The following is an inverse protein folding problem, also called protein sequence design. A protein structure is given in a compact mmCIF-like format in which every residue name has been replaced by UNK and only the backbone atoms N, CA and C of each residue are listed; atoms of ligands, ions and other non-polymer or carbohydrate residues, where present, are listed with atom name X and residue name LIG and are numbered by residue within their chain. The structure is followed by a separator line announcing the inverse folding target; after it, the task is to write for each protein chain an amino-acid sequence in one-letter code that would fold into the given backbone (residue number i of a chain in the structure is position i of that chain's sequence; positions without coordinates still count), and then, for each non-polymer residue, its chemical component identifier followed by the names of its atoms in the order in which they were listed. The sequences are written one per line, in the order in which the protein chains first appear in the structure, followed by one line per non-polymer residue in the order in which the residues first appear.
data_IF_170715398396
#
_entry.id   IF_170715398396
#
_cell.length_a   1.000
_cell.length_b   1.000
_cell.length_c   1.000
_cell.angle_alpha   90.00
_cell.angle_beta   90.00
_cell.angle_gamma   90.00
#
_symmetry.space_group_name_H-M   'P 1'
#
loop_
_entity.id
_entity.type
_entity.pdbx_description
1 polymer ?
#
# COMPACT_ATOMS: atom_id res chain seq x y z
N UNK A 1 -22.29 -29.61 8.29
CA UNK A 1 -22.89 -27.62 9.07
C UNK A 1 -21.23 -26.84 8.57
N UNK A 2 -21.99 -26.20 7.65
CA UNK A 2 -20.42 -25.16 7.14
C UNK A 2 -20.00 -24.54 8.82
N UNK A 3 -19.02 -24.48 9.05
CA UNK A 3 -18.10 -23.93 10.14
C UNK A 3 -18.56 -22.56 9.81
N UNK A 4 -18.52 -21.29 10.72
CA UNK A 4 -18.96 -20.39 10.68
C UNK A 4 -17.19 -19.77 9.82
N UNK A 5 -17.05 -18.93 9.47
CA UNK A 5 -15.83 -17.92 9.10
C UNK A 5 -15.59 -17.91 10.25
N UNK A 6 -14.09 -18.11 10.52
CA UNK A 6 -13.02 -17.16 12.48
C UNK A 6 -13.52 -15.93 11.86
N UNK A 7 -13.41 -15.23 13.23
CA UNK A 7 -13.15 -13.62 13.27
C UNK A 7 -11.55 -13.48 13.00
N UNK A 8 -11.29 -12.24 12.62
CA UNK A 8 -10.01 -11.79 12.27
C UNK A 8 -9.39 -10.97 13.66
N UNK A 9 -8.37 -11.03 13.86
CA UNK A 9 -7.52 -9.99 14.28
C UNK A 9 -6.60 -9.44 13.34
N UNK A 10 -6.63 -8.35 13.01
CA UNK A 10 -5.48 -7.85 12.22
C UNK A 10 -4.63 -6.88 13.38
N UNK A 11 -3.43 -7.36 13.23
CA UNK A 11 -2.38 -6.39 13.73
C UNK A 11 -1.94 -5.53 12.13
N UNK A 12 -2.43 -3.99 12.37
CA UNK A 12 -2.27 -3.12 11.17
C UNK A 12 -0.88 -2.52 10.66
N UNK A 13 -0.36 -1.96 10.18
CA UNK A 13 1.12 -1.12 9.89
C UNK A 13 0.59 0.31 9.93
N UNK A 14 -0.84 0.69 9.54
CA UNK A 14 -1.55 1.70 9.48
C UNK A 14 -2.79 1.84 9.76
N UNK A 15 -2.37 2.94 10.13
CA UNK A 15 -4.19 3.27 10.84
C UNK A 15 -5.37 3.40 9.56
N UNK A 16 -6.23 3.08 10.02
CA UNK A 16 -7.45 2.62 8.94
C UNK A 16 -7.63 4.04 8.46
N UNK A 17 -7.91 5.34 9.16
CA UNK A 17 -8.21 6.04 8.61
C UNK A 17 -6.70 7.00 7.61
N UNK A 18 -5.81 6.62 7.61
CA UNK A 18 -5.00 6.76 6.50
C UNK A 18 -5.15 6.84 5.04
N UNK A 19 -5.10 8.42 4.79
CA UNK A 19 -5.70 9.14 3.41
C UNK A 19 -5.06 8.89 2.40
N UNK A 20 -3.94 8.19 2.65
CA UNK A 20 -3.52 7.04 1.02
C UNK A 20 -3.50 5.61 1.99
N UNK A 21 -4.96 4.85 1.49
CA UNK A 21 -4.75 3.38 2.04
C UNK A 21 -4.23 2.51 1.12
N UNK A 22 -3.81 1.57 1.59
CA UNK A 22 -2.58 0.64 1.37
C UNK A 22 -3.21 -0.64 1.29
N UNK A 23 -2.75 -1.62 0.64
CA UNK A 23 -3.37 -3.09 0.72
C UNK A 23 -4.12 -3.72 2.27
N UNK A 24 -3.23 -3.27 3.28
CA UNK A 24 -3.66 -3.62 4.63
C UNK A 24 -5.00 -3.08 4.80
N UNK A 25 -5.82 -1.89 4.73
CA UNK A 25 -7.00 -0.94 4.25
C UNK A 25 -7.92 -1.71 3.69
N UNK A 26 -7.59 -2.05 2.38
CA UNK A 26 -8.41 -2.40 1.28
C UNK A 26 -8.72 -3.77 1.87
N UNK A 27 -7.57 -4.50 1.91
CA UNK A 27 -7.74 -6.31 2.45
C UNK A 27 -8.58 -6.06 3.64
N UNK A 28 -8.65 -5.16 4.63
CA UNK A 28 -9.10 -5.67 5.98
C UNK A 28 -10.61 -5.26 5.93
N UNK A 29 -10.92 -4.04 5.33
CA UNK A 29 -12.07 -3.74 5.03
C UNK A 29 -13.12 -4.45 3.84
N UNK A 30 -12.84 -4.87 3.31
CA UNK A 30 -13.27 -6.18 2.04
C UNK A 30 -13.49 -7.64 2.89
N UNK A 31 -12.95 -8.12 3.81
CA UNK A 31 -13.45 -9.07 4.35
C UNK A 31 -14.01 -8.95 5.63
N UNK A 32 -13.78 -7.93 6.16
CA UNK A 32 -14.80 -7.02 7.06
C UNK A 32 -16.49 -7.48 6.52
N UNK A 33 -16.66 -7.62 5.04
CA UNK A 33 -18.00 -8.14 4.33
C UNK A 33 -18.16 -9.13 5.06
N UNK A 34 -17.57 -10.00 5.40
CA UNK A 34 -17.71 -11.45 5.10
C UNK A 34 -17.57 -11.89 6.84
N UNK A 35 -16.74 -11.29 7.32
CA UNK A 35 -15.73 -11.79 8.53
C UNK A 35 -15.96 -10.54 9.25
N UNK A 36 -16.56 -10.95 11.07
CA UNK A 36 -16.02 -9.76 11.96
C UNK A 36 -14.49 -9.62 11.91
N UNK A 37 -14.02 -8.24 11.70
CA UNK A 37 -12.80 -8.31 12.14
C UNK A 37 -12.47 -7.18 13.04
N UNK A 38 -11.31 -7.28 13.76
CA UNK A 38 -10.90 -6.89 14.90
C UNK A 38 -9.22 -5.44 14.44
N UNK A 39 -9.76 -4.89 13.74
CA UNK A 39 -8.50 -4.02 13.02
C UNK A 39 -7.48 -3.18 14.50
N UNK A 40 -6.40 -3.56 14.80
CA UNK A 40 -5.61 -2.90 15.34
C UNK A 40 -4.75 -1.93 14.99
N UNK A 41 -5.11 -1.13 15.34
CA UNK A 41 -4.08 0.12 15.02
C UNK A 41 -2.46 0.43 15.46
N UNK A 42 -1.78 0.67 14.45
CA UNK A 42 -0.27 0.85 15.65
C UNK A 42 -0.52 1.95 16.92
N UNK A 43 0.29 1.39 17.64
CA UNK A 43 -0.03 1.96 18.94
C UNK A 43 0.33 3.54 19.28
N UNK A 44 -0.46 4.49 20.09
CA UNK A 44 -0.38 5.60 19.70
C UNK A 44 0.38 6.15 21.10
N UNK A 45 1.19 7.08 21.17
CA UNK A 45 2.19 7.55 22.53
C UNK A 45 1.10 8.89 22.87
N UNK A 46 0.61 9.13 23.59
CA UNK A 46 -0.06 10.12 24.36
C UNK A 46 0.48 11.43 24.10
N UNK A 47 1.93 11.57 24.36
CA UNK A 47 2.80 12.61 24.51
C UNK A 47 2.81 13.56 22.45
N UNK A 48 2.77 12.37 21.99
CA UNK A 48 2.79 12.21 20.31
C UNK A 48 1.58 12.78 19.70
N UNK A 49 -0.01 12.25 20.84
CA UNK A 49 -0.95 12.93 20.49
C UNK A 49 -1.34 14.29 21.28
N UNK A 50 -0.91 14.60 22.04
CA UNK A 50 -1.06 15.92 22.93
C UNK A 50 -0.43 16.74 21.75
N UNK A 51 1.24 16.87 21.17
CA UNK A 51 1.66 17.61 20.21
C UNK A 51 1.25 17.90 19.32
N UNK A 52 0.41 17.11 18.23
CA UNK A 52 -0.26 17.17 17.06
C UNK A 52 -1.64 17.53 17.12
N UNK A 53 -1.92 18.60 18.24
CA UNK A 53 -3.85 18.47 19.12
C UNK A 53 -4.66 17.14 18.45
N UNK A 54 -4.40 16.32 18.52
CA UNK A 54 -5.60 15.08 17.83
C UNK A 54 -5.81 14.41 18.91
N UNK A 55 -7.30 13.97 19.07
CA UNK A 55 -8.22 13.23 20.19
C UNK A 55 -7.66 12.11 19.64
N UNK A 56 -6.99 11.65 20.75
CA UNK A 56 -6.86 10.02 21.22
C UNK A 56 -8.00 9.13 20.09
N UNK A 57 -9.40 9.90 20.56
CA UNK A 57 -10.24 8.50 20.83
C UNK A 57 -11.18 9.12 19.33
N UNK A 58 -10.81 9.83 18.79
CA UNK A 58 -11.01 10.29 17.40
C UNK A 58 -11.75 8.80 16.41
N UNK A 59 -12.80 9.02 16.43
CA UNK A 59 -13.62 8.00 15.99
C UNK A 59 -13.77 8.23 14.28
N UNK A 60 -13.08 6.76 14.05
CA UNK A 60 -12.24 6.74 12.45
C UNK A 60 -13.55 6.94 11.30
N UNK A 61 -13.37 8.09 11.20
CA UNK A 61 -14.21 8.53 9.93
C UNK A 61 -14.27 7.96 8.64
N UNK A 62 -13.78 6.72 8.50
CA UNK A 62 -13.87 5.93 7.34
C UNK A 62 -15.16 4.72 7.72
N UNK A 63 -16.30 4.73 6.80
CA UNK A 63 -18.09 4.28 6.71
C UNK A 63 -17.35 3.08 6.77
N UNK A 64 -17.14 2.37 7.97
CA UNK A 64 -16.77 1.07 8.10
C UNK A 64 -18.19 0.10 8.09
N UNK A 65 -18.18 -1.30 7.67
CA UNK A 65 -19.48 -2.32 7.92
C UNK A 65 -19.30 -2.61 9.72
N UNK A 66 -20.85 -3.09 9.84
CA UNK A 66 -20.83 -3.65 11.17
C UNK A 66 -20.20 -4.44 11.72
N UNK A 67 -19.40 -4.96 11.11
CA UNK A 67 -18.27 -6.34 11.50
C UNK A 67 -17.28 -5.60 11.31
N UNK A 68 -16.55 -4.45 11.07
CA UNK A 68 -15.49 -3.80 11.36
C UNK A 68 -15.16 -3.29 12.55
N UNK A 69 -14.49 -3.84 13.51
CA UNK A 69 -14.15 -2.86 14.95
C UNK A 69 -13.10 -2.42 14.85
N UNK A 70 -12.58 -1.04 15.39
CA UNK A 70 -11.35 -0.58 15.24
C UNK A 70 -10.54 -0.59 16.90
N UNK A 71 -9.43 -0.77 17.25
CA UNK A 71 -8.69 -0.49 18.33
C UNK A 71 -7.66 0.03 17.91
N UNK A 72 -7.37 1.43 18.61
CA UNK A 72 -6.34 2.21 18.83
C UNK A 72 -5.49 2.07 20.36
N UNK A 73 -4.62 1.29 20.34
CA UNK A 73 -3.98 1.27 21.40
C UNK A 73 -2.97 1.88 21.77
N UNK A 74 -3.08 2.37 23.07
CA UNK A 74 -2.17 3.49 23.93
C UNK A 74 -1.16 2.76 24.69
N UNK A 75 0.08 3.34 24.53
CA UNK A 75 1.43 2.92 24.83
C UNK A 75 1.78 3.73 26.07
N UNK A 76 2.99 3.50 26.62
CA UNK A 76 3.96 4.33 27.49
C UNK A 76 4.68 5.23 26.33
N UNK A 77 5.37 6.13 26.30
CA UNK A 77 6.19 7.20 25.69
C UNK A 77 7.73 6.90 26.17
N UNK A 78 8.40 6.96 25.10
CA UNK A 78 10.17 6.17 24.78
C UNK A 78 10.65 5.07 24.99
N UNK A 79 9.52 4.33 24.58
CA UNK A 79 9.85 3.24 24.12
C UNK A 79 11.24 2.70 23.36
N UNK A 80 11.67 3.12 22.51
CA UNK A 80 13.06 3.74 21.76
C UNK A 80 14.23 4.10 22.76
N UNK A 81 13.90 4.40 23.98
CA UNK A 81 15.02 4.51 25.06
C UNK A 81 15.37 3.66 25.94
N UNK A 82 14.78 2.76 26.13
CA UNK A 82 14.40 1.78 27.31
C UNK A 82 13.58 0.08 27.01
N UNK A 83 14.01 -0.78 27.21
CA UNK A 83 13.74 -2.32 26.83
C UNK A 83 12.78 -2.54 27.71
N UNK A 84 12.74 -2.33 28.98
CA UNK A 84 11.52 -2.41 30.09
C UNK A 84 10.42 -1.70 29.35
N UNK A 85 10.28 -0.41 29.11
CA UNK A 85 9.55 0.35 28.52
C UNK A 85 8.85 -0.53 27.37
N UNK A 86 9.76 -1.03 26.62
CA UNK A 86 9.14 -1.59 25.27
C UNK A 86 8.84 -3.15 25.92
N UNK A 87 9.13 -3.46 26.90
CA UNK A 87 8.32 -4.80 27.35
C UNK A 87 6.99 -4.51 27.48
N UNK A 88 7.02 -3.39 28.78
CA UNK A 88 5.52 -3.08 29.35
C UNK A 88 4.43 -2.96 28.01
N UNK A 89 5.18 -1.80 27.33
CA UNK A 89 4.23 -1.80 26.23
C UNK A 89 4.03 -2.89 25.46
N UNK A 90 4.76 -3.79 25.34
CA UNK A 90 4.18 -4.91 24.64
C UNK A 90 3.31 -5.77 25.19
N UNK A 91 3.22 -5.85 27.02
CA UNK A 91 2.18 -6.17 27.63
C UNK A 91 0.32 -5.63 27.33
N UNK A 92 1.17 -4.13 27.51
CA UNK A 92 -0.03 -3.38 27.70
C UNK A 92 -1.04 -3.53 26.46
N UNK A 93 -0.42 -3.55 24.98
CA UNK A 93 -0.78 -3.53 23.77
C UNK A 93 -1.61 -5.16 23.86
N UNK A 94 -1.14 -6.37 24.12
CA UNK A 94 -1.63 -7.93 24.41
C UNK A 94 -2.67 -7.60 25.30
N UNK A 95 -2.66 -6.82 26.56
CA UNK A 95 -3.73 -7.07 27.29
C UNK A 95 -5.00 -6.03 26.37
N UNK A 96 -4.55 -5.00 25.86
CA UNK A 96 -5.97 -4.08 25.32
C UNK A 96 -6.54 -5.09 24.49
N UNK A 97 -5.82 -5.62 23.51
CA UNK A 97 -6.74 -6.52 22.68
C UNK A 97 -6.93 -7.60 22.65
N UNK A 98 -6.77 -8.35 23.90
CA UNK A 98 -7.23 -9.35 24.64
C UNK A 98 -8.79 -8.74 25.66
N UNK A 99 -8.47 -7.72 25.97
CA UNK A 99 -9.80 -7.05 26.53
C UNK A 99 -11.19 -7.10 25.36
N UNK A 100 -10.47 -6.14 24.52
CA UNK A 100 -11.22 -6.15 23.30
C UNK A 100 -11.97 -7.41 22.45
N UNK A 101 -10.89 -8.58 22.47
CA UNK A 101 -11.66 -9.71 21.13
C UNK A 101 -12.81 -10.30 22.73
N UNK A 102 -12.48 -10.46 24.04
CA UNK A 102 -13.27 -10.83 25.01
C UNK A 102 -14.98 -10.07 25.20
N UNK A 103 -15.06 -8.88 24.69
CA UNK A 103 -15.97 -7.36 24.60
C UNK A 103 -16.91 -7.98 23.25
N UNK A 104 -15.97 -8.52 22.20
CA UNK A 104 -16.85 -8.74 21.07
C UNK A 104 -17.21 -10.34 21.14
N UNK A 105 -16.77 -11.47 21.80
CA UNK A 105 -17.12 -12.59 22.22
C UNK A 105 -15.97 -13.41 20.49
N UNK A 106 -14.54 -12.58 20.48
CA UNK A 106 -14.24 -13.60 19.10
C UNK A 106 -13.63 -14.51 19.94
N UNK A 107 -13.79 -16.01 19.89
CA UNK A 107 -13.36 -17.05 19.84
C UNK A 107 -12.39 -17.78 18.82
N UNK A 108 -10.88 -17.86 19.45
CA UNK A 108 -10.14 -18.41 18.41
C UNK A 108 -10.04 -17.45 17.07
N UNK A 109 -9.72 -16.26 17.17
CA UNK A 109 -9.89 -15.70 15.74
C UNK A 109 -8.62 -16.14 15.13
N UNK A 110 -8.40 -15.82 13.67
CA UNK A 110 -7.36 -16.14 13.07
C UNK A 110 -6.52 -14.76 12.94
N UNK A 111 -5.18 -14.58 13.61
CA UNK A 111 -4.18 -13.94 13.54
C UNK A 111 -3.82 -13.38 12.58
N UNK A 112 -3.80 -12.22 12.07
CA UNK A 112 -3.35 -11.93 10.86
C UNK A 112 -2.06 -10.88 11.07
N UNK A 113 -0.93 -10.58 10.36
CA UNK A 113 0.51 -9.91 10.83
C UNK A 113 0.95 -9.51 9.35
N UNK A 114 1.26 -8.14 9.23
CA UNK A 114 1.81 -8.02 8.35
C UNK A 114 3.13 -7.55 8.36
N UNK A 115 3.59 -7.50 9.41
CA UNK A 115 5.26 -6.92 9.45
C UNK A 115 5.58 -7.88 10.23
N UNK A 116 6.93 -8.59 10.56
CA UNK A 116 8.10 -9.46 11.43
C UNK A 116 7.96 -8.71 12.85
N UNK A 117 7.81 -7.23 12.78
CA UNK A 117 7.90 -6.47 14.28
C UNK A 117 6.41 -7.01 15.09
N UNK A 118 5.61 -7.78 14.67
CA UNK A 118 4.64 -7.93 15.09
C UNK A 118 4.65 -9.83 16.00
N UNK A 119 5.42 -10.38 15.97
CA UNK A 119 6.06 -11.43 15.92
C UNK A 119 5.61 -11.65 17.33
N UNK A 120 5.60 -10.63 18.54
CA UNK A 120 5.69 -10.60 19.80
C UNK A 120 3.46 -10.81 20.28
N UNK A 121 2.88 -11.22 19.52
CA UNK A 121 1.81 -10.89 19.23
C UNK A 121 1.29 -12.32 19.35
N UNK A 122 1.99 -13.43 18.78
CA UNK A 122 1.80 -14.63 19.04
C UNK A 122 1.71 -15.44 20.26
N UNK A 123 0.83 -16.77 20.21
CA UNK A 123 0.67 -17.19 20.92
C UNK A 123 0.13 -16.69 22.45
N UNK A 124 -0.72 -15.42 21.93
CA UNK A 124 -0.85 -14.31 23.28
C UNK A 124 -2.28 -13.87 23.07
N UNK A 125 -2.74 -14.52 22.32
CA UNK A 125 -4.47 -13.68 21.72
C UNK A 125 -5.42 -14.71 21.72
N UNK A 126 -4.97 -16.29 21.91
CA UNK A 126 -5.68 -17.47 22.04
C UNK A 126 -6.12 -17.72 20.33
N UNK A 127 -5.27 -17.11 19.41
CA UNK A 127 -5.61 -17.17 17.90
C UNK A 127 -5.99 -19.05 17.89
N UNK A 128 -6.32 -19.54 16.51
CA UNK A 128 -6.44 -20.61 16.05
C UNK A 128 -5.73 -20.82 15.27
N UNK A 129 -5.12 -19.79 14.54
CA UNK A 129 -3.85 -19.98 13.59
C UNK A 129 -3.80 -18.62 12.73
N UNK A 130 -2.28 -18.58 12.36
CA UNK A 130 -1.47 -16.88 12.29
C UNK A 130 -1.32 -17.07 10.76
N UNK A 131 -1.89 -15.83 9.62
CA UNK A 131 -1.82 -15.19 8.72
C UNK A 131 -0.74 -14.27 8.74
N UNK A 132 0.23 -14.48 8.01
CA UNK A 132 1.23 -13.36 7.44
C UNK A 132 0.93 -13.59 5.97
N UNK A 133 1.16 -11.61 6.19
CA UNK A 133 0.60 -11.13 4.79
C UNK A 133 2.28 -10.31 4.09
N UNK A 134 2.53 -10.92 4.00
CA UNK A 134 4.23 -9.92 3.15
C UNK A 134 3.77 -9.15 2.39
N UNK A 135 3.78 -7.71 2.43
CA UNK A 135 3.32 -6.86 1.48
C UNK A 135 4.86 -5.83 1.11
N UNK A 136 6.04 -6.38 1.40
CA UNK A 136 7.36 -5.69 1.12
C UNK A 136 8.10 -5.83 1.65
N UNK A 137 9.31 -6.33 1.18
CA UNK A 137 10.86 -5.95 1.75
C UNK A 137 11.24 -5.41 3.08
N UNK A 138 10.81 -5.83 4.47
CA UNK A 138 11.08 -5.15 5.58
C UNK A 138 12.81 -4.98 5.68
N UNK A 139 13.58 -5.59 5.37
CA UNK A 139 14.87 -5.69 5.33
C UNK A 139 15.60 -4.34 4.43
N UNK A 140 14.69 -4.33 3.46
CA UNK A 140 15.28 -3.50 2.54
C UNK A 140 14.88 -1.61 2.55
N UNK A 141 13.86 -1.71 3.55
CA UNK A 141 12.73 -0.05 4.00
C UNK A 141 14.09 0.97 5.26
N UNK A 142 14.11 1.90 4.74
CA UNK A 142 14.68 2.52 5.93
C UNK A 142 14.89 2.42 7.09
N UNK A 143 13.63 1.99 7.92
CA UNK A 143 14.05 1.49 9.30
C UNK A 143 14.37 0.41 9.32
N UNK A 144 15.00 -0.10 8.57
CA UNK A 144 16.51 -1.29 8.90
C UNK A 144 17.58 -1.00 8.74
N UNK A 145 17.57 0.53 8.94
CA UNK A 145 19.20 0.84 8.26
C UNK A 145 20.70 0.29 9.01
N UNK A 146 20.33 -0.15 10.00
CA UNK A 146 21.40 -0.64 11.16
C UNK A 146 21.72 -2.21 11.22
N UNK A 147 22.71 -2.68 11.24
CA UNK A 147 22.84 -4.07 10.94
C UNK A 147 21.84 -5.25 12.08
N UNK A 148 21.98 -4.30 13.38
CA UNK A 148 21.33 -4.77 14.45
C UNK A 148 20.02 -4.65 14.14
N UNK A 149 19.04 -3.83 13.43
CA UNK A 149 17.96 -3.47 13.44
C UNK A 149 17.40 -4.54 12.14
N UNK A 150 18.63 -5.24 11.34
CA UNK A 150 18.04 -5.47 10.18
C UNK A 150 17.68 -7.01 10.69
N UNK A 151 19.57 -7.57 11.60
CA UNK A 151 19.33 -8.62 12.30
C UNK A 151 17.90 -9.06 13.28
N UNK A 152 17.41 -8.38 13.91
CA UNK A 152 16.42 -8.42 14.03
C UNK A 152 15.19 -8.57 14.05
N UNK A 153 14.92 -7.87 12.35
CA UNK A 153 14.03 -8.03 11.59
C UNK A 153 13.80 -9.74 10.73
N UNK A 154 15.06 -10.31 10.64
CA UNK A 154 15.54 -11.10 9.98
C UNK A 154 14.70 -12.43 10.98
N UNK A 155 14.73 -12.33 12.54
CA UNK A 155 14.95 -13.04 13.61
C UNK A 155 13.42 -13.04 14.01
N UNK A 156 12.53 -12.31 13.97
CA UNK A 156 11.59 -12.04 13.63
C UNK A 156 10.56 -12.55 12.94
N UNK A 157 11.07 -12.09 11.85
CA UNK A 157 10.38 -12.64 10.53
C UNK A 157 10.45 -14.50 10.67
N UNK A 158 11.64 -14.96 11.15
CA UNK A 158 11.82 -16.30 11.39
C UNK A 158 10.74 -16.91 12.33
N UNK A 159 10.64 -16.12 13.56
CA UNK A 159 9.70 -16.55 13.76
C UNK A 159 8.05 -16.62 13.70
N UNK A 160 7.42 -15.54 12.76
CA UNK A 160 6.44 -15.50 12.12
C UNK A 160 5.80 -16.40 11.06
N UNK A 161 7.22 -16.86 10.31
CA UNK A 161 7.31 -17.71 9.22
C UNK A 161 6.50 -19.45 9.83
N UNK A 162 7.78 -19.63 11.35
CA UNK A 162 7.47 -20.91 11.76
C UNK A 162 6.10 -21.46 12.27
N UNK A 163 5.22 -19.80 12.67
CA UNK A 163 3.93 -20.00 13.67
C UNK A 163 2.91 -19.89 12.44
N UNK A 164 3.25 -19.53 10.99
CA UNK A 164 2.23 -19.16 10.46
C UNK A 164 1.29 -20.20 9.60
N UNK A 165 0.27 -20.83 10.01
CA UNK A 165 -0.43 -21.47 9.31
C UNK A 165 -0.63 -21.47 7.15
N UNK A 166 -0.42 -20.01 7.31
CA UNK A 166 -0.88 -19.33 5.38
C UNK A 166 0.23 -18.20 5.52
N UNK A 167 0.96 -18.12 4.67
CA UNK A 167 1.76 -16.83 4.08
C UNK A 167 1.44 -16.61 2.62
N UNK A 168 0.79 -15.00 2.60
CA UNK A 168 0.31 -14.54 1.93
C UNK A 168 1.65 -13.95 1.21
N UNK A 169 1.93 -13.94 -0.22
CA UNK A 169 3.07 -12.73 -0.67
C UNK A 169 2.80 -11.87 -1.53
N UNK A 170 2.86 -10.25 -1.57
CA UNK A 170 2.24 -9.97 -2.80
C UNK A 170 3.37 -9.75 -4.28
N UNK A 171 4.62 -10.71 -4.13
CA UNK A 171 5.41 -10.80 -5.22
C UNK A 171 6.14 -12.13 -5.09
N UNK A 172 6.13 -12.40 -6.66
CA UNK A 172 6.52 -13.29 -6.94
C UNK A 172 8.01 -13.76 -6.61
N UNK A 173 8.55 -13.02 -7.51
CA UNK A 173 10.10 -12.82 -7.04
C UNK A 173 10.67 -12.82 -5.65
N UNK A 174 10.29 -11.98 -4.85
CA UNK A 174 10.34 -12.35 -3.24
C UNK A 174 10.05 -13.58 -2.98
N UNK A 175 9.47 -14.12 -3.40
CA UNK A 175 9.04 -15.43 -2.74
C UNK A 175 9.90 -16.50 -3.40
N UNK A 176 10.28 -16.50 -4.37
CA UNK A 176 11.45 -17.22 -5.33
C UNK A 176 12.83 -16.83 -4.29
N UNK A 177 13.52 -15.66 -4.16
CA UNK A 177 14.68 -15.06 -3.95
C UNK A 177 14.94 -15.44 -2.23
N UNK A 178 13.91 -15.92 -1.89
CA UNK A 178 13.73 -16.29 -0.19
C UNK A 178 13.64 -17.29 -0.22
N UNK A 179 13.44 -18.95 -0.96
CA UNK A 179 13.02 -19.96 -1.19
C UNK A 179 11.57 -20.32 -0.11
N UNK A 180 10.50 -19.18 -0.71
CA UNK A 180 9.36 -19.73 -0.15
C UNK A 180 8.57 -20.30 -0.66
N UNK A 181 8.06 -21.96 -0.74
CA UNK A 181 7.32 -22.37 -1.38
C UNK A 181 6.78 -23.98 -0.52
N UNK A 182 5.77 -23.94 -0.89
CA UNK A 182 4.58 -25.48 -0.03
C UNK A 182 3.83 -24.71 -0.24
N UNK A 183 2.39 -25.83 0.28
CA UNK A 183 1.10 -25.24 0.40
C UNK A 183 0.75 -24.33 1.31
N UNK A 184 1.55 -23.91 1.87
CA UNK A 184 1.32 -22.98 2.82
C UNK A 184 1.61 -21.03 2.35
N UNK A 185 2.57 -21.19 1.61
CA UNK A 185 2.63 -20.26 0.98
C UNK A 185 1.71 -19.72 -0.80
N UNK A 186 1.46 -18.71 -0.78
CA UNK A 186 0.37 -18.66 -1.82
C UNK A 186 0.83 -16.53 -2.23
N UNK A 187 1.33 -16.93 -3.47
CA UNK A 187 1.63 -15.30 -4.37
C UNK A 187 0.27 -15.21 -4.73
N UNK A 188 0.08 -13.67 -3.66
CA UNK A 188 -1.47 -13.10 -3.83
C UNK A 188 -1.08 -11.60 -4.30
N UNK A 189 -0.33 -11.19 -5.49
CA UNK A 189 0.04 -9.89 -5.41
C UNK A 189 -0.94 -8.49 -5.71
N UNK A 190 -0.58 -7.47 -5.01
CA UNK A 190 -1.74 -6.40 -4.78
C UNK A 190 -2.64 -6.21 -5.72
N UNK A 191 -4.19 -5.48 -6.12
CA UNK A 191 -4.28 -5.23 -7.17
C UNK A 191 -5.27 -3.87 -6.38
N UNK A 192 -6.20 -3.05 -7.83
CA UNK A 192 -6.14 -2.09 -7.05
C UNK A 192 -8.07 -2.28 -6.87
N UNK A 193 -8.50 -1.09 -6.29
CA UNK A 193 -9.96 -0.58 -6.73
C UNK A 193 -10.71 -0.14 -8.21
N UNK A 194 -10.79 -1.34 -8.83
CA UNK A 194 -11.28 -0.94 -9.77
C UNK A 194 -12.47 -0.33 -10.11
N UNK A 195 -13.68 -0.06 -9.49
CA UNK A 195 -14.70 0.14 -9.49
C UNK A 195 -14.21 2.28 -9.15
N UNK A 196 -13.49 1.93 -8.20
CA UNK A 196 -13.32 3.37 -7.52
C UNK A 196 -12.08 4.48 -8.64
N UNK A 197 -11.05 3.75 -9.49
CA UNK A 197 -10.55 4.31 -10.49
C UNK A 197 -11.50 4.10 -11.70
N UNK A 198 -11.68 3.57 -11.78
CA UNK A 198 -13.02 3.01 -13.02
C UNK A 198 -13.43 3.92 -13.47
N UNK A 199 -14.24 4.94 -12.05
CA UNK A 199 -14.98 6.16 -12.27
C UNK A 199 -14.41 7.66 -12.99
N UNK A 200 -12.78 7.76 -13.15
CA UNK A 200 -12.64 8.53 -13.98
C UNK A 200 -12.50 8.17 -15.11
N UNK A 201 -13.68 7.09 -16.10
CA UNK A 201 -13.88 7.05 -16.95
C UNK A 201 -15.38 7.60 -17.37
N UNK A 202 -16.05 7.52 -16.25
CA UNK A 202 -17.55 8.09 -16.35
C UNK A 202 -17.50 9.90 -17.08
N UNK A 203 -18.78 9.66 -17.50
CA UNK A 203 -18.84 11.30 -17.98
C UNK A 203 -19.20 12.80 -16.72
N UNK A 204 -19.98 11.84 -15.90
CA UNK A 204 -20.27 12.52 -14.77
C UNK A 204 -18.82 13.08 -13.94
N UNK A 205 -17.96 12.55 -13.81
CA UNK A 205 -16.91 12.51 -12.98
C UNK A 205 -16.36 13.78 -13.50
N UNK A 206 -16.43 15.06 -13.64
CA UNK A 206 -15.60 15.67 -13.59
C UNK A 206 -13.92 16.07 -13.34
N UNK A 207 -12.86 16.23 -14.07
CA UNK A 207 -11.52 16.75 -13.80
C UNK A 207 -11.77 17.59 -12.40
N UNK A 208 -10.66 17.50 -11.88
CA UNK A 208 -10.55 18.45 -10.42
C UNK A 208 -10.03 19.55 -11.04
N UNK A 209 -10.37 20.71 -10.48
CA UNK A 209 -10.37 21.78 -11.10
C UNK A 209 -8.73 22.32 -11.20
N UNK A 210 -8.30 22.58 -10.16
CA UNK A 210 -6.44 22.21 -10.14
C UNK A 210 -5.67 21.77 -11.02
N UNK A 211 -5.90 20.76 -11.74
CA UNK A 211 -5.89 19.73 -13.15
C UNK A 211 -6.44 20.18 -13.95
N UNK A 212 -7.17 21.00 -13.97
CA UNK A 212 -7.74 21.67 -15.28
C UNK A 212 -7.32 23.10 -15.37
N UNK A 213 -6.53 23.80 -14.57
CA UNK A 213 -5.86 25.06 -14.77
C UNK A 213 -4.11 24.33 -15.31
N UNK A 214 -4.07 23.11 -15.13
CA UNK A 214 -2.88 23.10 -15.88
C UNK A 214 -2.65 22.41 -17.21
N UNK A 215 -1.95 23.30 -18.12
CA UNK A 215 -1.82 23.51 -19.34
C UNK A 215 -0.94 22.51 -19.75
N UNK A 216 -1.55 22.05 -21.06
CA UNK A 216 -0.32 20.76 -22.03
C UNK A 216 -1.37 19.35 -21.60
N UNK A 217 -0.46 18.09 -22.63
CA UNK A 217 -0.41 16.93 -21.74
C UNK A 217 -0.37 16.72 -20.68
N UNK A 218 -0.64 16.45 -19.54
CA UNK A 218 0.03 16.02 -18.57
C UNK A 218 0.50 14.57 -18.17
N UNK A 219 1.67 14.47 -17.92
CA UNK A 219 2.19 12.88 -17.29
C UNK A 219 2.26 13.14 -15.76
N UNK A 220 1.19 12.00 -15.58
CA UNK A 220 0.72 11.76 -13.58
C UNK A 220 1.52 10.89 -13.22
N UNK A 221 1.49 10.89 -11.63
CA UNK A 221 1.67 10.06 -10.89
C UNK A 221 0.95 10.54 -9.34
N UNK A 222 0.46 9.35 -9.10
CA UNK A 222 -0.33 9.77 -7.69
C UNK A 222 0.38 8.48 -7.08
N UNK A 223 0.57 9.05 -5.57
CA UNK A 223 1.33 8.31 -4.05
C UNK A 223 2.83 8.82 -3.48
N UNK A 224 2.94 8.38 -2.23
CA UNK A 224 4.32 9.34 -1.58
C UNK A 224 5.32 9.37 -2.80
N UNK A 225 5.64 10.90 -2.72
CA UNK A 225 7.08 11.10 -3.28
C UNK A 225 7.90 11.01 -2.27
N UNK A 226 8.79 10.10 -2.50
CA UNK A 226 10.00 9.62 -1.57
C UNK A 226 11.06 9.32 -2.37
N UNK A 227 12.22 9.90 -1.97
CA UNK A 227 13.19 9.83 -2.36
C UNK A 227 14.09 8.36 -2.66
N UNK A 228 13.82 7.44 -1.84
CA UNK A 228 14.51 6.07 -1.59
C UNK A 228 13.07 5.29 -2.75
N UNK A 229 12.25 5.67 -3.02
CA UNK A 229 11.34 4.89 -3.94
C UNK A 229 11.05 5.14 -5.63
N UNK A 230 11.10 6.85 -5.90
CA UNK A 230 10.92 7.71 -6.82
C UNK A 230 12.25 8.25 -7.68
N UNK A 231 12.73 7.95 -8.50
CA UNK A 231 13.65 8.51 -8.88
C UNK A 231 13.51 10.03 -9.66
N UNK A 232 14.03 11.01 -8.91
CA UNK A 232 13.84 12.54 -9.10
C UNK A 232 14.74 12.71 -10.04
N UNK A 233 15.82 11.92 -10.50
CA UNK A 233 16.84 12.50 -11.22
C UNK A 233 16.32 11.92 -12.36
N UNK A 234 16.01 10.80 -12.91
CA UNK A 234 15.29 10.23 -13.47
C UNK A 234 13.81 11.47 -14.63
N UNK A 235 12.94 11.55 -13.17
CA UNK A 235 12.08 12.38 -13.66
C UNK A 235 12.20 13.83 -13.66
N UNK A 236 13.49 14.26 -13.02
CA UNK A 236 13.57 15.91 -13.53
C UNK A 236 14.46 15.94 -15.26
N UNK A 237 15.32 14.98 -15.60
CA UNK A 237 15.77 15.03 -16.47
C UNK A 237 14.69 14.14 -17.62
N UNK A 238 13.85 13.76 -17.51
CA UNK A 238 12.88 13.60 -18.52
C UNK A 238 12.14 14.89 -18.64
N UNK A 239 11.48 15.42 -18.14
CA UNK A 239 10.99 16.50 -17.95
C UNK A 239 11.77 17.65 -18.65
N UNK A 240 12.58 18.12 -18.49
CA UNK A 240 13.60 18.99 -19.36
C UNK A 240 13.74 18.63 -20.52
N UNK A 241 13.52 17.30 -21.14
CA UNK A 241 13.65 17.18 -22.68
C UNK A 241 11.98 17.23 -22.57
N UNK A 242 11.61 17.32 -22.03
CA UNK A 242 9.86 17.25 -22.86
C UNK A 242 9.09 18.62 -21.86
N UNK A 243 9.03 20.11 -22.39
CA UNK A 243 9.00 21.13 -21.77
C UNK A 243 7.07 21.44 -22.11
N UNK A 244 6.84 21.03 -22.63
CA UNK A 244 5.86 20.84 -23.63
C UNK A 244 4.84 19.88 -22.58
N UNK A 245 5.37 19.16 -22.32
CA UNK A 245 4.68 17.96 -21.03
C UNK A 245 4.45 18.92 -19.63
N UNK A 246 3.16 18.72 -18.87
CA UNK A 246 3.31 19.11 -17.45
C UNK A 246 3.76 17.50 -16.30
N UNK A 247 4.48 17.62 -16.05
CA UNK A 247 4.93 16.35 -14.93
C UNK A 247 4.49 16.90 -13.35
N UNK A 248 3.09 15.62 -13.49
CA UNK A 248 1.97 16.37 -11.85
C UNK A 248 2.31 15.12 -11.29
N UNK A 249 2.69 15.02 -9.94
CA UNK A 249 3.33 14.80 -8.28
C UNK A 249 1.89 14.88 -7.20
N UNK A 250 1.22 14.02 -7.27
CA UNK A 250 0.40 13.74 -6.23
C UNK A 250 0.04 12.93 -4.95
N UNK A 251 0.51 13.82 -3.93
CA UNK A 251 0.83 12.88 -2.99
C UNK A 251 2.11 13.86 -1.80
N UNK A 252 1.45 12.97 -0.54
CA UNK A 252 2.88 13.49 -0.14
C UNK A 252 4.38 13.86 0.02
N UNK A 253 4.98 14.87 0.22
CA UNK A 253 6.82 14.87 -0.52
C UNK A 253 7.54 14.44 1.03
N UNK A 254 8.28 13.57 0.91
CA UNK A 254 9.20 13.27 1.68
C UNK A 254 8.62 13.20 3.40
N UNK A 255 9.60 11.89 4.16
CA UNK A 255 9.11 11.70 5.69
C UNK A 255 9.17 12.62 6.52
N UNK A 256 10.54 13.32 6.59
CA UNK A 256 10.95 14.49 7.31
C UNK A 256 9.89 15.76 7.24
N UNK A 257 10.04 16.27 5.88
CA UNK A 257 9.19 17.54 5.81
C UNK A 257 8.61 17.46 4.65
N UNK A 258 7.22 17.37 4.39
CA UNK A 258 6.22 17.48 3.46
C UNK A 258 5.94 18.74 2.75
N UNK A 259 6.70 19.41 3.25
CA UNK A 259 6.27 21.24 2.32
C UNK A 259 7.71 20.89 1.90
N UNK A 260 8.93 20.85 2.16
CA UNK A 260 10.32 20.30 1.07
C UNK A 260 9.88 20.44 -0.40
N UNK A 261 9.81 20.84 -1.55
CA UNK A 261 10.38 20.62 -2.71
C UNK A 261 11.71 19.83 -3.41
N UNK A 262 11.77 18.46 -3.43
CA UNK A 262 13.36 18.05 -3.85
C UNK A 262 13.57 18.89 -5.04
N UNK A 263 14.86 19.77 -4.82
CA UNK A 263 15.79 20.73 -6.01
C UNK A 263 15.67 20.44 -7.32
N UNK A 264 15.31 18.56 -7.43
CA UNK A 264 15.47 18.33 -8.85
C UNK A 264 14.30 18.95 -9.46
N UNK A 265 13.28 18.54 -8.48
CA UNK A 265 11.51 19.02 -8.93
C UNK A 265 11.22 20.45 -9.01
N UNK A 266 12.00 21.02 -8.99
CA UNK A 266 12.23 22.69 -9.24
C UNK A 266 12.21 23.14 -10.71
N UNK A 267 11.12 22.45 -11.07
CA UNK A 267 11.42 22.64 -12.78
C UNK A 267 9.85 23.64 -13.68
N UNK A 268 10.06 24.39 -14.41
CA UNK A 268 8.58 25.14 -14.86
C UNK A 268 7.17 24.11 -14.89
N UNK A 269 7.56 22.81 -16.01
CA UNK A 269 6.66 22.19 -15.60
C UNK A 269 6.69 21.00 -15.10
N UNK A 270 6.86 20.77 -13.62
CA UNK A 270 6.73 20.14 -12.48
C UNK A 270 5.95 20.47 -11.62
N UNK A 271 4.82 19.72 -11.27
CA UNK A 271 4.09 20.54 -10.15
C UNK A 271 3.89 19.58 -9.05
N UNK A 272 4.31 19.91 -7.95
CA UNK A 272 4.02 18.70 -6.76
C UNK A 272 2.32 19.67 -5.95
N UNK A 273 1.36 18.52 -6.51
CA UNK A 273 0.26 18.79 -6.21
C UNK A 273 -0.24 18.72 -4.14
N UNK A 274 0.46 18.06 -3.83
CA UNK A 274 0.57 17.50 -2.36
C UNK A 274 -0.27 16.37 -2.37
N UNK A 275 -0.67 16.09 -0.93
CA UNK A 275 -1.70 15.16 -0.59
C UNK A 275 -3.06 15.29 -1.11
N UNK A 276 -3.77 14.35 -1.53
CA UNK A 276 -5.22 14.16 -1.83
C UNK A 276 -6.04 13.36 -1.11
N UNK A 277 -7.40 13.51 -1.06
CA UNK A 277 -8.02 12.48 -0.33
C UNK A 277 -8.06 11.31 -1.22
N UNK A 278 -8.54 10.16 -0.87
CA UNK A 278 -8.51 9.18 -1.72
C UNK A 278 -9.58 8.83 -3.04
N UNK A 279 -10.75 9.01 -1.96
CA UNK A 279 -12.19 9.55 -3.18
C UNK A 279 -12.21 10.27 -4.30
N UNK A 280 -11.61 11.20 -4.06
CA UNK A 280 -11.05 12.72 -5.19
C UNK A 280 -10.14 12.00 -6.42
N UNK A 281 -9.26 10.56 -5.90
CA UNK A 281 -8.30 10.35 -6.91
C UNK A 281 -9.10 10.04 -8.37
N UNK A 282 -9.85 9.75 -8.47
CA UNK A 282 -10.58 9.48 -10.04
C UNK A 282 -10.49 11.05 -10.80
N UNK A 283 -10.72 12.01 -9.89
CA UNK A 283 -11.25 13.38 -10.55
C UNK A 283 -9.75 13.82 -11.39
N UNK A 284 -8.64 13.61 -10.62
CA UNK A 284 -7.55 13.62 -11.06
C UNK A 284 -6.26 12.63 -11.76
N UNK A 285 -6.87 11.29 -12.01
CA UNK A 285 -6.41 10.41 -13.00
C UNK A 285 -7.29 10.74 -14.24
N UNK A 286 -8.04 11.18 -13.97
CA UNK A 286 -9.38 11.70 -15.32
C UNK A 286 -7.97 12.58 -15.80
N UNK A 287 -7.54 13.24 -15.63
CA UNK A 287 -6.64 14.33 -16.49
C UNK A 287 -5.46 13.86 -16.67
N UNK A 288 -5.28 12.73 -16.53
CA UNK A 288 -3.66 11.87 -17.08
C UNK A 288 -3.91 11.73 -18.15
N UNK A 289 -2.80 12.45 -19.17
CA UNK A 289 -2.79 11.82 -20.67
C UNK A 289 -1.23 10.45 -20.91
N UNK A 290 -1.17 10.46 -19.28
CA UNK A 290 -0.47 9.30 -19.51
C UNK A 290 -0.29 8.89 -17.83
N UNK A 291 0.15 7.89 -17.44
CA UNK A 291 0.10 7.64 -15.82
C UNK A 291 1.64 6.99 -16.01
N UNK A 292 2.77 7.49 -14.49
CA UNK A 292 4.02 7.32 -14.19
C UNK A 292 4.47 6.01 -13.31
N UNK A 293 5.02 5.42 -13.23
CA UNK A 293 5.93 4.79 -12.26
C UNK A 293 6.99 4.92 -12.36
N UNK A 294 7.57 5.94 -12.02
CA UNK A 294 9.33 6.39 -12.13
C UNK A 294 10.02 5.96 -10.73
N UNK A 295 9.73 4.46 -10.56
CA UNK A 295 10.62 3.96 -9.14
C UNK A 295 12.35 3.76 -9.35
N UNK A 296 13.02 4.14 -8.19
CA UNK A 296 14.36 4.26 -8.79
C UNK A 296 14.11 2.13 -8.22
N UNK A 297 15.49 1.98 -8.86
CA UNK A 297 15.43 0.33 -9.13
C UNK A 297 16.73 0.56 -8.03
N UNK A 298 16.20 -0.46 -6.75
CA UNK A 298 17.41 -0.67 -5.75
C UNK A 298 16.60 -1.67 -5.26
N UNK A 299 17.33 -2.92 -4.12
CA UNK A 299 16.83 -3.35 -3.53
C UNK A 299 15.48 -3.86 -2.72
N UNK A 300 14.69 -2.67 -2.15
CA UNK A 300 13.76 -2.51 -1.70
C UNK A 300 12.59 -2.72 -3.12
N UNK A 301 12.87 -1.41 -4.34
CA UNK A 301 11.29 -1.43 -5.48
C UNK A 301 11.79 -2.71 -6.27
N UNK A 302 12.44 -3.63 -6.25
CA UNK A 302 12.70 -4.63 -6.96
C UNK A 302 11.92 -6.13 -6.37
N UNK A 303 11.05 -5.86 -5.50
CA UNK A 303 10.42 -6.29 -5.03
C UNK A 303 8.67 -5.99 -5.09
N UNK A 304 8.69 -4.44 -4.98
CA UNK A 304 7.62 -3.83 -5.58
C UNK A 304 6.51 -4.35 -6.05
N UNK A 305 4.97 -4.66 -6.01
CA UNK A 305 3.88 -4.44 -6.58
C UNK A 305 3.18 -3.24 -6.40
N UNK A 306 3.23 -2.61 -7.36
CA UNK A 306 2.72 -1.20 -7.41
C UNK A 306 1.02 -1.45 -7.71
N UNK A 307 0.34 -1.19 -6.40
CA UNK A 307 -0.74 -0.65 -6.86
C UNK A 307 -1.58 0.13 -7.84
N UNK A 308 -0.33 0.75 -8.30
CA UNK A 308 -0.46 1.87 -9.28
C UNK A 308 -0.90 1.82 -10.47
N UNK A 309 -0.55 0.46 -10.78
CA UNK A 309 -0.49 -0.30 -11.92
C UNK A 309 -2.42 -0.29 -12.33
N UNK A 310 -2.62 -0.84 -11.72
CA UNK A 310 -4.10 -1.55 -11.53
C UNK A 310 -5.01 -0.38 -11.79
N UNK A 311 -4.74 0.62 -10.56
CA UNK A 311 -5.46 1.98 -10.55
C UNK A 311 -5.41 2.65 -11.88
N UNK A 312 -4.08 3.20 -12.73
CA UNK A 312 -4.37 3.75 -14.00
C UNK A 312 -4.66 2.70 -14.97
N UNK A 313 -4.25 1.87 -14.93
CA UNK A 313 -5.54 0.65 -15.98
C UNK A 313 -6.83 0.67 -15.83
N UNK A 314 -7.14 0.67 -14.40
CA UNK A 314 -8.45 0.22 -14.40
C UNK A 314 -9.30 2.44 -14.79
N UNK A 315 -8.59 3.14 -14.99
CA UNK A 315 -8.55 4.65 -15.23
C UNK A 315 -8.69 4.51 -17.33
N UNK A 316 -7.91 3.40 -17.44
CA UNK A 316 -7.65 3.40 -19.34
C UNK A 316 -6.78 3.99 -19.58
N UNK A 317 -5.90 4.36 -18.20
CA UNK A 317 -4.49 5.58 -18.76
C UNK A 317 -3.30 4.45 -19.15
N UNK A 318 -2.64 5.10 -20.48
CA UNK A 318 -1.57 4.36 -20.57
C UNK A 318 0.40 4.82 -19.58
N UNK A 319 0.99 3.60 -19.38
CA UNK A 319 1.74 3.62 -18.63
C UNK A 319 2.98 3.59 -18.63
N UNK A 320 3.58 4.57 -18.30
CA UNK A 320 5.59 4.71 -18.52
C UNK A 320 6.29 4.29 -16.93
N UNK A 321 6.63 3.45 -17.13
CA UNK A 321 7.33 2.81 -15.76
C UNK A 321 8.61 2.97 -16.07
N UNK A 322 9.62 2.59 -14.78
CA UNK A 322 11.21 1.72 -14.66
C UNK A 322 10.91 0.29 -14.78
N UNK A 323 12.02 -0.47 -15.03
CA UNK A 323 12.05 -1.76 -15.02
C UNK A 323 11.76 -2.65 -13.96
N UNK A 324 10.51 -2.15 -13.33
CA UNK A 324 10.25 -3.02 -12.06
C UNK A 324 9.72 -4.47 -12.52
N UNK A 325 10.10 -6.11 -12.16
CA UNK A 325 9.94 -7.18 -12.21
C UNK A 325 8.12 -7.40 -12.44
N UNK A 326 7.43 -7.03 -11.27
CA UNK A 326 5.86 -6.80 -11.34
C UNK A 326 5.59 -6.28 -12.73
N UNK A 327 6.01 -5.36 -13.31
CA UNK A 327 5.28 -4.67 -14.36
C UNK A 327 5.36 -4.97 -15.96
N UNK A 328 6.48 -6.41 -15.77
CA UNK A 328 6.32 -7.01 -17.24
C UNK A 328 5.72 -7.91 -17.49
N UNK A 329 4.89 -8.30 -16.43
CA UNK A 329 3.19 -9.10 -16.25
C UNK A 329 2.41 -8.51 -17.04
N UNK A 330 2.06 -7.41 -17.20
CA UNK A 330 1.49 -6.52 -18.20
C UNK A 330 1.71 -6.19 -19.16
N UNK A 331 2.74 -6.71 -20.21
CA UNK A 331 3.22 -6.99 -21.24
C UNK A 331 3.18 -5.47 -22.08
N UNK A 332 2.16 -5.31 -23.20
CA UNK A 332 2.82 -3.86 -24.15
C UNK A 332 1.69 -2.69 -23.44
N UNK A 333 0.72 -3.00 -22.12
CA UNK A 333 -0.01 -1.99 -21.83
C UNK A 333 0.93 -1.38 -20.69
N UNK A 334 2.48 -1.62 -20.72
CA UNK A 334 3.10 -0.67 -19.63
C UNK A 334 4.29 -0.66 -20.51
N UNK A 335 4.85 0.90 -20.95
CA UNK A 335 6.00 1.15 -21.98
C UNK A 335 7.33 1.16 -20.68
N UNK A 336 8.50 0.25 -20.56
CA UNK A 336 9.14 -0.09 -19.80
C UNK A 336 10.29 0.89 -20.24
N UNK A 337 11.26 1.85 -19.64
CA UNK A 337 12.26 2.67 -19.84
C UNK A 337 13.03 3.07 -18.56
N UNK A 338 14.77 2.75 -19.22
CA UNK A 338 15.71 2.61 -17.82
C UNK A 338 16.29 4.12 -17.53
N UNK A 339 16.15 4.86 -18.38
CA UNK A 339 17.00 6.10 -19.02
C UNK A 339 16.40 7.08 -19.50
N UNK A 340 17.09 8.47 -18.88
CA UNK A 340 15.95 9.50 -19.14
C UNK A 340 15.59 9.69 -20.44
N UNK A 341 15.99 9.77 -21.14
CA UNK A 341 16.06 9.90 -22.84
C UNK A 341 14.82 8.91 -23.57
N UNK A 342 15.22 7.44 -23.20
CA UNK A 342 14.05 6.44 -23.82
C UNK A 342 12.67 6.95 -22.29
N UNK A 343 13.04 7.33 -21.55
CA UNK A 343 11.50 7.44 -20.19
C UNK A 343 10.88 8.64 -21.34
N UNK A 344 11.65 9.95 -21.51
CA UNK A 344 11.08 11.35 -22.32
C UNK A 344 10.06 10.73 -23.26
N UNK A 345 11.23 9.73 -24.02
CA UNK A 345 10.53 9.20 -25.74
C UNK A 345 9.27 8.43 -25.33
N UNK A 346 8.98 7.30 -24.55
CA UNK A 346 8.00 6.64 -24.00
C UNK A 346 7.00 7.59 -23.96
N UNK A 347 6.99 8.59 -23.06
CA UNK A 347 5.60 9.44 -22.53
C UNK A 347 5.47 10.32 -23.43
N UNK A 348 6.55 10.82 -24.42
CA UNK A 348 5.91 11.17 -25.38
C UNK A 348 4.81 9.96 -26.79
N UNK A 349 5.42 9.12 -27.02
CA UNK A 349 4.77 7.76 -27.35
C UNK A 349 3.14 7.36 -27.18
N UNK A 350 3.52 7.58 -25.36
CA UNK A 350 2.31 7.15 -25.11
C UNK A 350 1.41 8.22 -24.72
N UNK A 351 1.47 9.44 -25.34
CA UNK A 351 -0.04 10.71 -25.79
C UNK A 351 -0.61 10.50 -26.74
N UNK A 352 0.15 9.79 -27.71
CA UNK A 352 -0.15 9.14 -29.02
C UNK A 352 -1.29 7.52 -29.06
N UNK A 353 -1.26 7.33 -27.83
CA UNK A 353 -1.53 6.31 -27.59
C UNK A 353 -3.49 6.18 -27.95
N UNK A 354 -3.89 4.67 -28.74
CA UNK A 354 -5.44 4.77 -29.60
C UNK A 354 -6.08 4.08 -28.16
N UNK A 355 -7.63 4.18 -28.72
CA UNK A 355 -8.44 3.43 -27.83
C UNK A 355 -8.83 1.95 -28.14
N UNK A 356 -7.67 1.46 -28.42
CA UNK A 356 -7.85 -0.03 -28.58
C UNK A 356 -6.74 -0.92 -27.57
N UNK A 357 -5.67 0.26 -27.37
CA UNK A 357 -5.49 -0.46 -25.84
C UNK A 357 -6.02 0.32 -24.96
N UNK A 358 -6.86 0.73 -24.76
CA UNK A 358 -7.82 1.22 -23.28
C UNK A 358 -8.47 0.06 -22.99
N UNK A 359 -9.19 -0.35 -23.94
CA UNK A 359 -9.79 -1.41 -23.21
C UNK A 359 -9.32 -2.71 -23.30
N UNK A 360 -7.73 -2.90 -23.62
CA UNK A 360 -7.29 -4.00 -22.86
C UNK A 360 -6.84 -3.20 -22.07
N UNK A 361 -6.57 -2.24 -21.51
CA UNK A 361 -5.97 -2.14 -19.84
C UNK A 361 -6.88 -2.18 -19.28
N UNK A 362 -8.14 -2.03 -19.48
CA UNK A 362 -9.35 -1.94 -18.19
C UNK A 362 -9.93 -2.99 -17.86
N UNK A 363 -9.85 -4.27 -18.99
CA UNK A 363 -9.67 -5.53 -19.19
C UNK A 363 -8.86 -6.23 -18.52
N UNK A 364 -7.71 -5.83 -18.22
CA UNK A 364 -6.35 -6.37 -17.35
C UNK A 364 -6.82 -5.78 -15.61
N UNK A 365 -7.12 -4.70 -15.63
CA UNK A 365 -7.44 -4.07 -14.21
C UNK A 365 -8.65 -5.02 -13.36
N UNK A 366 -9.58 -5.21 -14.52
CA UNK A 366 -10.68 -6.13 -14.31
C UNK A 366 -10.73 -7.51 -13.46
N UNK A 367 -9.64 -8.04 -14.06
CA UNK A 367 -9.27 -9.47 -13.82
C UNK A 367 -8.35 -9.14 -12.82
N UNK A 368 -7.49 -7.95 -12.16
CA UNK A 368 -6.66 -8.11 -10.72
C UNK A 368 -7.56 -7.13 -9.88
N UNK A 369 -8.82 -7.50 -9.74
CA UNK A 369 -9.65 -6.56 -8.78
C UNK A 369 -9.84 -7.09 -7.06
N UNK A 370 -10.21 -6.19 -6.16
CA UNK A 370 -10.18 -6.55 -4.80
C UNK A 370 -11.43 -7.85 -5.14
N UNK A 371 -12.06 -7.90 -5.50
CA UNK A 371 -13.39 -8.66 -5.51
C UNK A 371 -12.47 -10.12 -5.79
N UNK A 372 -12.22 -10.44 -7.15
CA UNK A 372 -11.40 -11.49 -7.09
C UNK A 372 -9.81 -12.05 -6.62
N UNK A 373 -9.70 -11.22 -5.65
CA UNK A 373 -8.56 -11.36 -4.42
C UNK A 373 -9.14 -11.91 -3.60
N UNK A 374 -10.38 -11.55 -3.01
CA UNK A 374 -10.61 -11.64 -1.36
C UNK A 374 -11.40 -13.21 -1.87
N UNK A 375 -11.80 -12.88 -2.75
CA UNK A 375 -12.50 -14.80 -3.08
C UNK A 375 -11.41 -15.90 -3.19
N UNK A 376 -10.44 -15.81 -4.03
CA UNK A 376 -9.04 -16.51 -3.77
C UNK A 376 -7.99 -16.58 -2.17
N UNK A 377 -8.62 -15.22 -1.74
CA UNK A 377 -8.24 -15.92 -0.21
C UNK A 377 -9.02 -16.37 0.57
N UNK A 378 -10.24 -15.82 0.35
CA UNK A 378 -11.44 -17.06 1.84
C UNK A 378 -11.49 -18.52 1.33
N UNK A 379 -11.16 -18.70 -0.23
CA UNK A 379 -10.83 -20.12 -0.33
C UNK A 379 -9.81 -20.92 0.21
N UNK A 380 -8.57 -20.43 0.01
CA UNK A 380 -7.48 -20.19 0.71
C UNK A 380 -7.88 -21.06 2.42
N UNK A 381 -8.35 -20.08 2.72
CA UNK A 381 -9.17 -19.86 4.89
C UNK A 381 -10.20 -21.05 4.81
N UNK A 382 -10.91 -21.42 3.88
CA UNK A 382 -11.80 -22.51 3.63
C UNK A 382 -11.56 -23.87 3.76
N UNK A 383 -10.24 -23.88 2.91
CA UNK A 383 -9.64 -25.28 2.90
C UNK A 383 -8.77 -25.52 3.92
N UNK A 384 -8.81 -24.91 5.02
CA UNK A 384 -7.98 -25.21 6.34
C UNK A 384 -8.77 -25.47 7.59
#
# INVERSE_FOLDING_TARGET
MTERPRDIVCIATRRLDNPMPTNVQHLMLRLAERRRVLYVEPPVDPVFLVRRGRDPRGETAVQTSSRMHVLSPIVLPWAHRSKAIAALNQRLLVAQVRRRLRRLAFERPLLWLFSPRQAGMIGRLGEAAVCYHITDDYKAMPGAATAAARSRLVADEQTVLQAARHVFITSRRLAEDRGLSGERFHVIPNVADVDHFGAALRPETRVAEEMAAIGGPIAGFVGAVDDYKIDFELLAAAARRTPEISWVLIGPVGWADPTTVPPQLRLPNVHLIGPRPYRSLPAYVKAFSVALIPYRINEYTRYCSPLKLYEYLAAGVGVVATDLPALREAGDLVTIASDPESFAVAVRTRLEDDDGLRQARIDLAARNSWSRRIEEIEAILCES
#
